data_IF_689781558249
#
_entry.id   IF_689781558249
#
_cell.length_a   1.000
_cell.length_b   1.000
_cell.length_c   1.000
_cell.angle_alpha   90.00
_cell.angle_beta   90.00
_cell.angle_gamma   90.00
#
_symmetry.space_group_name_H-M   'P 1'
#
loop_
_entity.id
_entity.type
_entity.pdbx_description
1 polymer ?
#
# COMPACT_ATOMS: atom_id res chain seq x y z
N UNK A 1 13.83 23.03 -18.32
CA UNK A 1 14.13 22.11 -18.71
C UNK A 1 14.54 21.04 -16.69
N UNK A 2 13.77 19.58 -16.91
CA UNK A 2 13.56 18.91 -15.81
C UNK A 2 14.81 18.80 -15.03
N UNK A 3 14.67 18.92 -14.14
CA UNK A 3 16.32 18.41 -13.19
C UNK A 3 15.78 17.50 -12.18
N UNK A 4 14.68 17.07 -11.58
CA UNK A 4 14.86 15.46 -11.05
C UNK A 4 13.07 15.18 -11.37
N UNK A 5 13.11 14.12 -10.64
CA UNK A 5 11.35 13.47 -10.70
C UNK A 5 11.44 12.59 -9.57
N UNK A 6 10.18 12.98 -9.14
CA UNK A 6 9.81 12.78 -7.62
C UNK A 6 8.38 11.58 -7.96
N UNK A 7 8.13 10.07 -7.66
CA UNK A 7 7.28 9.20 -8.10
C UNK A 7 6.77 9.49 -6.62
N UNK A 8 5.47 9.05 -7.04
CA UNK A 8 4.37 8.42 -6.10
C UNK A 8 4.52 6.97 -5.88
N UNK A 9 4.47 6.68 -4.97
CA UNK A 9 4.60 5.45 -4.75
C UNK A 9 3.16 4.33 -4.96
N UNK A 10 2.66 3.73 -3.87
CA UNK A 10 0.76 3.18 -4.35
C UNK A 10 0.43 3.45 -5.49
N UNK A 11 -0.06 2.23 -6.36
CA UNK A 11 -0.53 2.79 -7.73
C UNK A 11 0.02 3.43 -8.71
N UNK A 12 1.26 3.77 -8.50
CA UNK A 12 2.48 4.42 -9.54
C UNK A 12 3.62 3.42 -9.87
N UNK A 13 4.42 3.28 -8.34
CA UNK A 13 5.15 2.07 -9.13
C UNK A 13 5.22 0.49 -8.38
N UNK A 14 4.38 0.85 -7.59
CA UNK A 14 3.66 -0.60 -7.26
C UNK A 14 1.96 -0.98 -7.15
N UNK A 15 1.54 -2.15 -8.39
CA UNK A 15 0.02 -2.09 -7.78
C UNK A 15 0.21 -3.09 -6.83
N UNK A 16 -0.32 -2.58 -5.67
CA UNK A 16 -0.41 -3.16 -3.98
C UNK A 16 -2.40 -3.20 -3.95
N UNK A 17 -3.11 -2.31 -4.59
CA UNK A 17 -4.33 -2.52 -4.52
C UNK A 17 -5.00 -4.15 -4.36
N UNK A 18 -4.63 -4.78 -5.21
CA UNK A 18 -4.73 -6.20 -4.84
C UNK A 18 -4.73 -7.34 -3.61
N UNK A 19 -3.35 -6.77 -3.23
CA UNK A 19 -3.17 -7.09 -1.95
C UNK A 19 -3.74 -6.53 -0.77
N UNK A 20 -4.02 -5.20 -1.03
CA UNK A 20 -4.81 -4.32 0.29
C UNK A 20 -6.45 -4.57 0.00
N UNK A 21 -6.92 -5.20 -1.03
CA UNK A 21 -8.24 -5.94 -1.35
C UNK A 21 -8.53 -7.54 -0.49
N UNK A 22 -7.29 -7.59 -0.99
CA UNK A 22 -7.08 -9.34 0.03
C UNK A 22 -7.28 -9.67 1.55
N UNK A 23 -6.47 -8.65 2.01
CA UNK A 23 -6.20 -8.40 3.55
C UNK A 23 -7.03 -8.06 4.37
N UNK A 24 -8.16 -6.99 3.41
CA UNK A 24 -9.34 -6.42 3.88
C UNK A 24 -10.35 -7.38 4.06
N UNK A 25 -10.38 -8.49 3.19
CA UNK A 25 -11.51 -9.66 2.84
C UNK A 25 -10.66 -10.66 4.05
N UNK A 26 -9.88 -11.13 4.11
CA UNK A 26 -9.05 -11.76 5.16
C UNK A 26 -9.33 -11.04 7.01
N UNK A 27 -8.90 -10.18 7.03
CA UNK A 27 -9.32 -9.73 8.12
C UNK A 27 -10.68 -9.20 8.84
N UNK A 28 -11.49 -8.72 7.59
CA UNK A 28 -13.18 -8.68 8.11
C UNK A 28 -13.80 -10.07 8.10
N UNK A 29 -13.31 -10.99 7.17
CA UNK A 29 -13.77 -12.66 7.50
C UNK A 29 -13.56 -12.89 8.63
N UNK A 30 -12.57 -12.86 8.92
CA UNK A 30 -11.98 -13.43 10.77
C UNK A 30 -12.96 -13.10 11.50
N UNK A 31 -13.81 -11.75 11.16
CA UNK A 31 -14.69 -10.98 11.98
C UNK A 31 -15.89 -11.37 12.01
N UNK A 32 -16.05 -12.31 10.63
CA UNK A 32 -17.45 -12.79 10.31
C UNK A 32 -17.87 -11.47 9.39
N UNK A 33 -17.40 -10.63 8.68
CA UNK A 33 -17.98 -9.67 7.41
C UNK A 33 -17.32 -10.12 6.51
N UNK A 34 -18.21 -10.48 5.53
CA UNK A 34 -18.31 -10.65 4.35
C UNK A 34 -17.64 -9.40 3.69
N UNK A 35 -16.40 -9.25 2.54
CA UNK A 35 -16.37 -8.70 1.90
C UNK A 35 -15.77 -9.06 0.09
N UNK A 36 -17.15 -8.59 -0.87
CA UNK A 36 -16.65 -8.78 -2.16
C UNK A 36 -15.97 -8.13 -2.58
N UNK A 37 -15.38 -8.32 -3.77
CA UNK A 37 -14.56 -7.45 -4.87
C UNK A 37 -15.17 -6.20 -5.04
N UNK A 38 -16.18 -6.64 -5.79
CA UNK A 38 -17.01 -5.83 -6.20
C UNK A 38 -17.46 -4.58 -5.23
N UNK A 39 -17.75 -4.67 -4.08
CA UNK A 39 -18.23 -4.12 -2.81
C UNK A 39 -16.88 -3.18 -2.60
N UNK A 40 -15.52 -3.46 -2.37
CA UNK A 40 -14.37 -3.04 -2.55
C UNK A 40 -13.88 -2.30 -2.97
N UNK A 41 -14.00 -2.15 -4.47
CA UNK A 41 -13.63 -1.41 -5.09
C UNK A 41 -15.07 -0.57 -6.00
N UNK A 42 -15.80 -0.49 -5.37
CA UNK A 42 -17.30 0.60 -5.45
C UNK A 42 -17.45 1.22 -4.32
N UNK A 43 -16.72 1.18 -3.12
CA UNK A 43 -16.90 1.84 -1.59
C UNK A 43 -15.91 2.17 -0.97
N UNK A 44 -14.81 1.27 -1.30
CA UNK A 44 -13.70 1.05 0.20
C UNK A 44 -12.14 2.01 -0.77
N UNK A 45 -12.25 1.63 -2.12
CA UNK A 45 -11.09 1.90 -2.84
C UNK A 45 -10.56 3.32 -2.04
N UNK A 46 -9.78 3.90 -1.77
CA UNK A 46 -8.97 4.76 -1.97
C UNK A 46 -9.71 5.35 0.10
N UNK A 47 -9.68 4.31 0.78
CA UNK A 47 -10.14 4.79 2.12
C UNK A 47 -8.18 4.30 2.87
N UNK A 48 -8.04 4.83 3.93
CA UNK A 48 -7.19 4.08 4.74
C UNK A 48 -8.15 2.76 5.58
N UNK A 49 -7.46 2.45 6.27
CA UNK A 49 -7.35 1.14 7.23
C UNK A 49 -8.04 1.67 8.21
N UNK A 50 -7.84 2.80 8.74
CA UNK A 50 -9.36 2.94 9.95
C UNK A 50 -10.49 2.99 9.07
N UNK A 51 -10.73 3.87 8.38
CA UNK A 51 -11.49 4.34 7.28
C UNK A 51 -12.50 2.88 6.84
N UNK A 52 -11.70 2.09 6.46
CA UNK A 52 -12.19 0.61 5.58
C UNK A 52 -12.55 -0.20 6.68
N UNK A 53 -12.29 -0.03 7.79
CA UNK A 53 -12.94 -1.35 9.18
C UNK A 53 -13.93 -0.16 9.46
N UNK A 54 -13.93 0.80 9.82
CA UNK A 54 -15.24 1.65 10.56
C UNK A 54 -16.12 1.26 9.71
N UNK A 55 -16.24 1.19 8.02
CA UNK A 55 -17.04 1.32 7.01
C UNK A 55 -17.82 -0.20 7.10
N UNK A 56 -16.98 -1.42 7.00
CA UNK A 56 -17.20 -2.83 7.43
C UNK A 56 -17.89 -2.84 8.40
N UNK A 57 -17.33 -2.54 9.60
CA UNK A 57 -18.82 -2.55 10.67
C UNK A 57 -19.89 -1.96 10.71
N UNK A 58 -19.68 -0.47 10.43
CA UNK A 58 -21.02 -0.16 10.40
C UNK A 58 -21.93 -0.63 9.33
N UNK A 59 -21.30 -0.78 8.40
CA UNK A 59 -22.34 -1.52 7.22
C UNK A 59 -23.12 -2.86 7.38
N UNK A 60 -22.66 -3.50 8.19
CA UNK A 60 -22.77 -4.73 9.12
C UNK A 60 -23.63 -5.03 10.62
N UNK A 61 -23.99 -3.06 10.89
CA UNK A 61 -24.86 -2.77 11.79
C UNK A 61 -24.63 -3.62 12.94
N UNK A 62 -22.28 -3.40 13.61
CA UNK A 62 -22.06 -4.13 14.12
C UNK A 62 -20.40 -2.79 14.70
N UNK A 63 -21.07 -2.88 16.08
CA UNK A 63 -19.92 -1.93 16.88
C UNK A 63 -18.72 -1.85 16.65
N UNK A 64 -17.95 -1.30 16.45
CA UNK A 64 -15.95 -1.28 17.24
C UNK A 64 -15.69 -0.49 17.59
N UNK A 65 -15.28 -1.24 18.85
CA UNK A 65 -14.40 -0.32 20.42
C UNK A 65 -12.93 0.64 19.50
N UNK A 66 -12.33 1.47 20.25
CA UNK A 66 -11.06 1.89 19.70
C UNK A 66 -9.99 0.95 20.13
N UNK A 67 -10.11 0.14 20.45
CA UNK A 67 -9.42 -0.91 20.47
C UNK A 67 -9.20 -1.53 19.61
N UNK A 68 -10.83 -2.32 19.50
CA UNK A 68 -10.65 -3.61 18.62
C UNK A 68 -10.40 -3.11 17.07
N UNK A 69 -10.49 -1.43 17.01
CA UNK A 69 -10.26 -0.89 15.57
C UNK A 69 -8.80 -1.02 15.77
N UNK A 70 -7.94 -0.40 16.56
CA UNK A 70 -6.61 -0.82 16.59
C UNK A 70 -5.86 -1.92 16.77
N UNK A 71 -6.52 -3.09 17.19
CA UNK A 71 -6.15 -4.48 16.81
C UNK A 71 -6.74 -4.45 15.12
N UNK A 72 -7.40 -4.23 15.04
CA UNK A 72 -7.77 -5.00 13.24
C UNK A 72 -6.73 -4.27 12.60
N UNK A 73 -6.51 -3.25 12.44
CA UNK A 73 -5.10 -2.17 11.73
C UNK A 73 -3.58 -2.95 11.91
N UNK A 74 -3.69 -3.47 13.23
CA UNK A 74 -2.22 -4.09 13.66
C UNK A 74 -1.84 -5.60 13.03
N UNK A 75 -3.32 -6.11 13.03
CA UNK A 75 -3.20 -7.70 12.16
C UNK A 75 -3.35 -7.40 11.11
N UNK A 76 -3.93 -6.16 10.33
CA UNK A 76 -3.29 -6.08 9.01
C UNK A 76 -2.12 -5.92 8.35
N UNK A 77 -1.63 -4.69 9.43
CA UNK A 77 -0.34 -4.38 9.01
C UNK A 77 0.85 -5.32 9.19
N UNK A 78 0.85 -6.57 9.79
CA UNK A 78 1.50 -7.82 9.86
C UNK A 78 1.35 -8.70 9.10
N UNK A 79 0.07 -8.71 8.58
CA UNK A 79 -0.27 -9.75 7.49
C UNK A 79 0.42 -8.93 5.69
N UNK A 80 0.10 -7.56 5.35
CA UNK A 80 1.05 -6.73 4.74
C UNK A 80 2.64 -6.86 4.48
N UNK A 81 2.98 -6.80 5.90
CA UNK A 81 4.73 -7.19 5.55
C UNK A 81 4.52 -8.58 5.62
N UNK A 82 3.79 -9.39 5.69
CA UNK A 82 4.21 -10.86 4.84
C UNK A 82 4.04 -10.83 3.66
N UNK A 83 3.16 -10.40 2.97
CA UNK A 83 2.81 -10.37 1.38
C UNK A 83 3.72 -9.32 0.51
N UNK A 84 3.72 -8.07 1.15
CA UNK A 84 4.94 -7.61 0.06
C UNK A 84 6.60 -8.21 0.35
N UNK A 85 6.87 -8.78 1.22
CA UNK A 85 8.30 -9.79 1.05
C UNK A 85 7.52 -11.38 -0.10
N UNK A 86 7.15 -11.37 -0.14
CA UNK A 86 6.93 -12.79 -1.12
C UNK A 86 6.24 -12.10 -2.76
N UNK A 87 5.43 -11.67 -2.48
CA UNK A 87 4.79 -10.74 -4.03
C UNK A 87 4.46 -9.47 -3.71
N UNK A 88 5.03 -8.48 -4.78
CA UNK A 88 4.71 -7.47 -5.03
C UNK A 88 4.77 -7.67 -6.74
N UNK A 89 3.50 -6.61 -7.21
CA UNK A 89 3.41 -6.54 -8.63
C UNK A 89 4.03 -4.85 -9.06
N UNK A 90 4.42 -5.02 -10.03
CA UNK A 90 5.22 -3.46 -10.43
C UNK A 90 4.17 -3.07 -11.59
N UNK A 91 4.01 -2.14 -12.13
CA UNK A 91 3.10 -1.82 -13.35
C UNK A 91 4.00 -1.79 -14.43
N UNK A 92 3.52 -1.99 -15.64
CA UNK A 92 4.70 -2.51 -16.63
C UNK A 92 5.49 -1.55 -17.00
N UNK A 93 6.59 -1.21 -17.47
CA UNK A 93 7.21 -0.28 -17.91
C UNK A 93 7.87 0.93 -16.76
N UNK A 94 7.73 0.37 -15.50
CA UNK A 94 8.54 1.58 -14.49
C UNK A 94 9.62 0.95 -13.88
N UNK A 95 10.09 -0.35 -14.19
CA UNK A 95 11.47 -1.16 -14.00
C UNK A 95 12.08 -0.24 -14.79
N UNK A 96 12.14 -0.45 -15.83
CA UNK A 96 12.59 0.53 -17.56
C UNK A 96 12.52 1.88 -17.10
N UNK A 97 11.58 2.54 -16.75
CA UNK A 97 11.63 3.60 -16.44
C UNK A 97 12.20 4.59 -15.66
N UNK A 98 12.41 3.74 -14.56
CA UNK A 98 13.38 4.06 -13.40
C UNK A 98 14.38 4.03 -13.48
N UNK A 99 15.25 2.98 -14.11
CA UNK A 99 16.60 2.52 -14.93
C UNK A 99 17.09 3.90 -15.88
N UNK A 100 15.74 3.79 -16.89
CA UNK A 100 16.59 4.89 -17.71
C UNK A 100 16.57 6.37 -17.06
N UNK A 101 15.54 7.20 -16.50
CA UNK A 101 15.57 8.42 -15.84
C UNK A 101 16.63 8.43 -14.94
N UNK A 102 17.03 7.49 -13.95
CA UNK A 102 18.52 7.17 -13.17
C UNK A 102 19.41 7.58 -13.44
N UNK A 103 20.06 7.41 -14.85
CA UNK A 103 21.02 7.50 -15.36
C UNK A 103 21.51 8.85 -15.91
N UNK A 104 20.42 10.17 -15.75
CA UNK A 104 20.48 11.61 -15.95
C UNK A 104 19.74 12.55 -15.33
N UNK A 105 18.98 11.94 -14.56
CA UNK A 105 17.98 12.32 -13.56
C UNK A 105 18.31 12.06 -12.07
N UNK A 106 18.42 12.97 -10.95
CA UNK A 106 17.71 12.84 -9.42
C UNK A 106 16.78 12.02 -9.74
N UNK A 107 16.79 10.75 -9.00
CA UNK A 107 14.93 10.59 -8.67
C UNK A 107 14.49 10.43 -7.21
N UNK A 108 13.50 10.10 -6.60
CA UNK A 108 13.40 10.07 -5.24
C UNK A 108 11.67 9.93 -5.00
N UNK A 109 11.40 9.66 -3.93
CA UNK A 109 9.71 8.54 -3.56
C UNK A 109 9.37 9.71 -3.14
N UNK A 110 8.07 10.52 -2.75
CA UNK A 110 7.40 10.71 -1.89
C UNK A 110 5.80 10.29 -1.95
N UNK A 111 5.63 9.13 -0.28
CA UNK A 111 4.12 8.64 -0.43
C UNK A 111 3.47 8.79 1.37
N UNK A 112 2.47 8.33 1.48
CA UNK A 112 1.99 8.56 2.59
C UNK A 112 2.16 6.81 2.76
N UNK A 113 3.10 5.98 2.80
CA UNK A 113 2.87 4.50 3.15
C UNK A 113 4.57 5.00 3.72
N UNK A 114 4.60 3.51 4.88
CA UNK A 114 5.61 3.85 5.64
C UNK A 114 6.85 3.50 5.39
N UNK A 115 7.92 4.00 5.60
CA UNK A 115 9.31 4.07 4.88
C UNK A 115 10.18 2.53 4.98
N UNK A 116 9.96 2.06 5.82
CA UNK A 116 10.17 0.36 5.67
C UNK A 116 9.29 -0.32 4.87
N UNK A 117 8.41 -0.13 4.52
CA UNK A 117 7.38 -0.68 3.22
C UNK A 117 7.95 -0.27 1.93
N UNK A 118 8.29 1.30 1.83
CA UNK A 118 8.88 1.26 0.16
C UNK A 118 9.89 0.72 0.31
N UNK A 119 10.82 1.28 1.37
CA UNK A 119 12.36 0.32 0.96
C UNK A 119 12.26 -1.32 0.93
N UNK A 120 11.22 -1.85 1.82
CA UNK A 120 11.57 -3.40 1.37
C UNK A 120 11.19 -3.76 0.03
N UNK A 121 9.93 -2.96 -0.39
CA UNK A 121 9.53 -3.68 -1.67
C UNK A 121 10.19 -3.37 -2.79
N UNK A 122 11.04 -1.48 -2.42
CA UNK A 122 12.16 -1.69 -3.56
C UNK A 122 13.09 -2.01 -3.78
N UNK A 123 13.73 -2.54 -2.80
CA UNK A 123 14.80 -3.19 -2.56
C UNK A 123 14.44 -5.07 -3.62
N UNK A 124 13.15 -5.29 -2.81
CA UNK A 124 12.98 -6.50 -3.39
C UNK A 124 12.75 -6.39 -4.97
N UNK A 125 12.34 -5.35 -5.41
CA UNK A 125 12.44 -4.96 -6.76
C UNK A 125 13.54 -4.97 -7.34
N UNK A 126 14.81 -4.76 -7.09
CA UNK A 126 16.06 -3.82 -7.33
C UNK A 126 15.89 -2.60 -7.88
N UNK A 127 15.19 -2.16 -7.41
CA UNK A 127 15.02 -0.18 -7.77
C UNK A 127 15.62 0.27 -6.27
N UNK A 128 15.69 0.32 -5.14
CA UNK A 128 16.18 1.12 -4.14
C UNK A 128 17.36 1.91 -4.36
N UNK A 129 18.60 1.19 -5.10
CA UNK A 129 19.54 2.28 -5.17
C UNK A 129 19.37 2.65 -6.57
N UNK A 130 18.36 3.52 -7.45
CA UNK A 130 18.13 4.08 -8.48
C UNK A 130 17.20 5.64 -7.80
N UNK A 131 16.84 5.79 -6.02
CA UNK A 131 16.98 6.54 -5.80
C UNK A 131 17.69 7.55 -4.61
N UNK A 132 17.57 8.91 -4.79
CA UNK A 132 18.41 9.50 -3.74
C UNK A 132 17.58 9.73 -2.71
N UNK A 133 16.61 10.57 -2.59
CA UNK A 133 15.50 10.29 -1.37
C UNK A 133 13.99 9.56 -1.30
N UNK A 134 14.01 9.24 -0.15
CA UNK A 134 12.73 8.83 -0.24
C UNK A 134 11.89 9.58 1.02
N UNK A 135 10.93 10.49 0.86
CA UNK A 135 9.82 10.69 2.02
C UNK A 135 8.85 9.93 2.24
N UNK A 136 8.68 9.52 2.83
CA UNK A 136 7.04 8.95 3.71
C UNK A 136 6.52 9.10 4.68
N UNK A 137 5.34 8.44 5.05
CA UNK A 137 4.44 9.11 6.06
C UNK A 137 4.72 9.52 7.84
N UNK A 138 5.86 8.93 7.73
CA UNK A 138 6.69 9.34 9.08
C UNK A 138 7.60 11.00 9.04
N UNK A 139 7.41 11.21 7.75
CA UNK A 139 8.60 12.48 7.50
C UNK A 139 7.68 13.98 7.69
#
# INVERSE_FOLDING_TARGET
MLRAVIFDFNGIIVDDEPIHFTLFQRVLGEEGIALTEQDYYARYLGFDDRGAFIAGFRENSRSLSAEKLHELIERKADYYQEAIRNHVTVFPGVKTLVADLAQTLPLAVASGALRHEIETILKTLGLLDHFHAIVAAED
#
